data_IF_242353796739
#
_entry.id   IF_242353796739
#
_cell.length_a   1.000
_cell.length_b   1.000
_cell.length_c   1.000
_cell.angle_alpha   90.00
_cell.angle_beta   90.00
_cell.angle_gamma   90.00
#
_symmetry.space_group_name_H-M   'P 1'
#
loop_
_entity.id
_entity.type
_entity.pdbx_description
1 polymer ?
#
# COMPACT_ATOMS: atom_id res chain seq x y z
N UNK A 1 -66.03 -25.92 25.12
CA UNK A 1 -64.68 -25.96 25.44
C UNK A 1 -64.26 -25.07 23.85
N UNK A 2 -63.56 -23.64 23.91
CA UNK A 2 -62.88 -23.26 22.74
C UNK A 2 -63.52 -23.23 21.26
N UNK A 3 -64.28 -21.96 21.26
CA UNK A 3 -63.80 -20.90 20.63
C UNK A 3 -63.33 -20.74 19.00
N UNK A 4 -62.84 -20.02 18.59
CA UNK A 4 -63.19 -19.12 16.92
C UNK A 4 -61.71 -18.98 16.28
N UNK A 5 -61.95 -19.29 14.89
CA UNK A 5 -61.22 -17.82 14.22
C UNK A 5 -61.38 -18.21 12.52
N UNK A 6 -61.67 -16.61 12.32
CA UNK A 6 -61.83 -16.53 10.34
C UNK A 6 -60.93 -15.31 10.46
N UNK A 7 -59.56 -15.35 9.56
CA UNK A 7 -59.09 -14.61 9.32
C UNK A 7 -57.81 -15.05 7.95
N UNK A 8 -58.01 -14.57 6.73
CA UNK A 8 -57.51 -13.31 6.07
C UNK A 8 -56.49 -13.25 5.35
N UNK A 9 -56.44 -13.42 4.04
CA UNK A 9 -55.10 -12.96 3.14
C UNK A 9 -53.94 -12.23 3.70
N UNK A 10 -52.82 -13.40 3.36
CA UNK A 10 -51.68 -12.06 3.34
C UNK A 10 -50.55 -12.44 2.27
N UNK A 11 -49.93 -11.88 1.64
CA UNK A 11 -49.81 -11.97 0.46
C UNK A 11 -47.93 -12.87 0.74
N UNK A 12 -47.43 -14.05 0.33
CA UNK A 12 -46.54 -14.92 0.57
C UNK A 12 -45.72 -14.22 -0.28
N UNK A 13 -45.08 -12.85 -0.95
CA UNK A 13 -44.04 -12.40 -1.39
C UNK A 13 -42.70 -13.66 -1.79
N UNK A 14 -42.17 -14.22 -2.35
CA UNK A 14 -41.28 -15.42 -2.47
C UNK A 14 -40.01 -14.21 -2.35
N UNK A 15 -39.44 -13.92 -1.49
CA UNK A 15 -37.84 -13.26 -1.60
C UNK A 15 -36.78 -13.68 -2.60
N UNK A 16 -36.41 -13.17 -3.13
CA UNK A 16 -35.05 -13.31 -3.97
C UNK A 16 -34.40 -13.79 -2.60
N UNK A 17 -33.05 -14.40 -2.95
CA UNK A 17 -32.42 -14.80 -2.45
C UNK A 17 -30.85 -13.74 -2.15
N UNK A 18 -30.82 -13.02 -1.15
CA UNK A 18 -29.91 -11.82 -0.82
C UNK A 18 -28.31 -12.17 -1.50
N UNK A 19 -28.00 -11.60 -2.88
CA UNK A 19 -26.91 -11.47 -3.40
C UNK A 19 -25.45 -10.99 -2.77
N UNK A 20 -24.54 -11.92 -2.48
CA UNK A 20 -23.63 -11.57 -1.63
C UNK A 20 -22.60 -9.87 -2.23
N UNK A 21 -22.92 -8.90 -1.68
CA UNK A 21 -22.34 -7.38 -2.07
C UNK A 21 -20.95 -8.00 -1.43
N UNK A 22 -19.99 -7.91 -2.19
CA UNK A 22 -18.63 -7.90 -2.29
C UNK A 22 -18.34 -7.21 -3.79
N UNK A 23 -18.97 -6.23 -4.17
CA UNK A 23 -17.95 -5.07 -4.95
C UNK A 23 -16.93 -4.65 -4.14
N UNK A 24 -15.94 -5.35 -3.80
CA UNK A 24 -14.59 -4.50 -4.17
C UNK A 24 -14.61 -3.83 -5.09
N UNK A 25 -14.26 -2.13 -5.11
CA UNK A 25 -13.65 -1.31 -6.29
C UNK A 25 -12.85 -1.90 -7.31
N UNK A 26 -13.52 -2.26 -8.22
CA UNK A 26 -12.72 -3.27 -9.57
C UNK A 26 -11.57 -2.15 -10.04
N UNK A 27 -11.43 -0.86 -9.58
CA UNK A 27 -10.65 0.11 -9.97
C UNK A 27 -9.01 0.11 -8.93
N UNK A 28 -9.41 -0.30 -7.49
CA UNK A 28 -8.52 -0.74 -6.34
C UNK A 28 -7.42 -1.84 -7.02
N UNK A 29 -8.27 -2.64 -7.07
CA UNK A 29 -7.23 -4.21 -7.97
C UNK A 29 -6.81 -4.15 -9.14
N UNK A 30 -7.28 -3.40 -10.07
CA UNK A 30 -6.24 -3.09 -11.28
C UNK A 30 -5.12 -2.45 -11.03
N UNK A 31 -5.16 -0.83 -10.48
CA UNK A 31 -4.69 -0.44 -9.86
C UNK A 31 -3.23 -0.80 -8.98
N UNK A 32 -3.15 -1.76 -8.02
CA UNK A 32 -2.09 -2.48 -7.38
C UNK A 32 -1.90 -3.43 -8.35
N UNK A 33 -2.40 -4.46 -8.97
CA UNK A 33 -1.88 -5.02 -10.29
C UNK A 33 -0.95 -4.22 -11.19
N UNK A 34 -1.48 -3.26 -11.55
CA UNK A 34 -0.57 -2.96 -12.29
C UNK A 34 0.53 -2.34 -11.70
N UNK A 35 0.47 -1.72 -10.27
CA UNK A 35 1.76 -1.60 -9.84
C UNK A 35 2.67 -2.74 -9.21
N UNK A 36 2.23 -3.86 -9.03
CA UNK A 36 2.76 -5.19 -9.30
C UNK A 36 3.76 -5.59 -10.65
N UNK A 37 3.73 -4.59 -11.75
CA UNK A 37 4.47 -5.05 -13.23
C UNK A 37 5.79 -3.76 -13.08
N UNK A 38 5.39 -2.90 -11.91
CA UNK A 38 6.70 -2.16 -12.31
C UNK A 38 8.02 -2.76 -11.81
N UNK A 39 9.33 -2.95 -12.18
CA UNK A 39 10.27 -3.03 -11.18
C UNK A 39 10.10 -2.78 -9.73
N UNK A 40 10.57 -3.41 -8.64
CA UNK A 40 10.97 -3.14 -7.60
C UNK A 40 11.83 -1.90 -7.25
N UNK A 41 13.22 -1.85 -8.00
CA UNK A 41 14.15 -0.83 -7.95
C UNK A 41 14.38 -0.02 -9.69
N UNK A 42 14.05 1.01 -9.87
CA UNK A 42 14.88 1.64 -11.09
C UNK A 42 16.41 2.06 -10.51
N UNK A 43 17.40 1.31 -10.95
CA UNK A 43 18.87 1.68 -11.28
C UNK A 43 18.66 2.88 -11.85
N UNK A 44 18.63 3.61 -12.70
CA UNK A 44 18.65 4.54 -13.58
C UNK A 44 18.30 5.87 -12.39
N UNK A 45 17.41 6.07 -11.87
CA UNK A 45 17.26 7.08 -10.65
C UNK A 45 18.31 7.16 -9.44
N UNK A 46 18.62 6.28 -9.00
CA UNK A 46 20.22 6.28 -8.73
C UNK A 46 21.27 6.38 -9.25
N UNK A 47 22.10 5.83 -10.36
CA UNK A 47 22.56 6.48 -11.20
C UNK A 47 22.40 7.90 -11.43
N UNK A 48 21.15 8.71 -11.64
CA UNK A 48 21.19 9.80 -12.30
C UNK A 48 21.10 10.86 -10.57
N UNK A 49 20.77 10.49 -9.60
CA UNK A 49 20.87 11.15 -8.38
C UNK A 49 22.40 11.12 -8.08
N UNK A 50 23.41 10.15 -8.14
CA UNK A 50 25.14 10.23 -7.93
C UNK A 50 25.46 11.27 -8.85
N UNK A 51 25.12 10.71 -10.42
CA UNK A 51 25.59 11.68 -11.30
C UNK A 51 25.34 13.70 -10.73
N UNK A 52 24.25 13.73 -10.64
CA UNK A 52 23.93 14.88 -9.88
C UNK A 52 24.72 15.59 -9.10
N UNK A 53 25.22 14.25 -8.05
CA UNK A 53 25.84 14.67 -7.06
C UNK A 53 27.44 14.84 -7.04
N UNK A 54 27.62 14.71 -8.39
CA UNK A 54 29.10 14.40 -8.58
C UNK A 54 29.65 12.97 -8.19
N UNK A 55 29.31 11.78 -8.37
CA UNK A 55 29.90 10.72 -7.23
C UNK A 55 30.11 10.90 -6.35
N UNK A 56 29.50 11.88 -5.21
CA UNK A 56 29.80 12.28 -3.31
C UNK A 56 29.49 10.54 -3.23
N UNK A 57 28.50 10.06 -3.47
CA UNK A 57 28.36 8.56 -2.60
C UNK A 57 27.25 8.70 -1.82
N UNK A 58 26.73 10.12 -1.94
CA UNK A 58 25.54 10.50 -1.21
C UNK A 58 24.12 9.90 -1.45
N UNK A 59 24.13 9.05 -3.11
CA UNK A 59 23.05 8.58 -3.22
C UNK A 59 23.56 7.33 -2.40
N UNK A 60 24.11 6.47 -2.38
CA UNK A 60 24.76 5.07 -1.65
C UNK A 60 24.21 5.57 -0.09
N UNK A 61 24.61 6.40 0.43
CA UNK A 61 23.92 6.74 1.97
C UNK A 61 22.89 6.52 2.37
N UNK A 62 22.09 7.63 0.97
CA UNK A 62 20.80 7.48 1.32
C UNK A 62 19.80 6.31 1.06
N UNK A 63 20.42 5.19 -0.06
CA UNK A 63 19.85 4.26 -0.50
C UNK A 63 19.78 2.77 1.10
N UNK A 64 21.28 3.23 2.14
CA UNK A 64 21.78 2.61 2.84
C UNK A 64 20.54 2.84 3.78
N UNK A 65 20.21 4.43 4.17
CA UNK A 65 19.48 4.66 5.37
C UNK A 65 18.10 4.52 5.35
N UNK A 66 18.07 4.49 3.53
CA UNK A 66 16.35 4.15 3.45
C UNK A 66 16.32 2.48 3.63
N UNK A 67 17.27 1.77 3.70
CA UNK A 67 16.86 0.24 3.53
C UNK A 67 16.69 -0.10 5.79
N UNK A 68 17.91 0.88 5.88
CA UNK A 68 18.17 0.48 7.53
C UNK A 68 16.62 1.27 8.11
N UNK A 69 15.71 2.26 7.73
CA UNK A 69 14.89 2.45 8.20
C UNK A 69 13.89 2.17 8.11
N UNK A 70 13.85 1.14 7.13
CA UNK A 70 12.73 0.30 6.45
C UNK A 70 11.62 -0.26 7.14
N UNK A 71 11.90 -0.72 8.17
CA UNK A 71 11.00 -1.89 9.29
C UNK A 71 10.54 -1.09 10.36
N UNK A 72 11.25 0.12 10.56
CA UNK A 72 10.75 1.45 11.72
C UNK A 72 9.80 1.80 10.63
N UNK A 73 9.82 2.59 9.77
CA UNK A 73 8.68 2.84 9.09
C UNK A 73 7.33 2.19 8.59
N UNK A 74 7.61 1.00 7.94
CA UNK A 74 7.12 0.38 7.52
C UNK A 74 5.94 -0.25 8.82
N UNK A 75 6.36 -0.33 10.34
CA UNK A 75 5.64 -0.85 11.66
C UNK A 75 4.69 0.61 11.65
N UNK A 76 5.15 2.13 11.75
CA UNK A 76 4.36 3.47 12.00
C UNK A 76 3.63 3.25 10.89
N UNK A 77 3.65 3.34 9.52
CA UNK A 77 2.61 3.14 8.70
C UNK A 77 1.72 2.02 9.25
N UNK A 78 1.70 0.87 9.33
CA UNK A 78 1.01 -0.02 9.74
C UNK A 78 -0.25 0.62 10.74
N UNK A 79 0.63 0.79 11.80
CA UNK A 79 0.00 1.11 13.18
C UNK A 79 -0.89 2.64 13.11
N UNK A 80 -0.68 3.01 12.22
CA UNK A 80 -1.37 4.74 11.86
C UNK A 80 -2.73 4.36 11.19
N UNK A 81 -2.37 3.09 10.10
CA UNK A 81 -3.33 2.83 8.77
C UNK A 81 -4.48 1.94 10.07
N UNK A 82 -4.17 1.20 11.33
CA UNK A 82 -4.64 0.14 12.07
C UNK A 82 -5.43 0.70 13.51
N UNK A 83 -4.70 1.85 13.39
CA UNK A 83 -5.63 3.10 14.62
C UNK A 83 -6.41 3.96 13.68
N UNK A 84 -6.91 3.82 12.26
CA UNK A 84 -7.33 4.81 11.74
C UNK A 84 -6.95 5.88 11.69
N UNK A 85 -5.82 6.62 12.46
CA UNK A 85 -5.30 7.75 12.42
C UNK A 85 -5.10 8.55 11.14
N UNK A 86 -6.03 9.14 10.30
CA UNK A 86 -5.95 9.87 9.38
C UNK A 86 -4.67 10.62 8.91
N UNK A 87 -4.20 11.54 10.02
CA UNK A 87 -3.11 12.42 9.86
C UNK A 87 -2.09 11.88 9.82
N UNK A 88 -1.87 10.73 10.64
CA UNK A 88 -0.75 10.00 10.93
C UNK A 88 -0.15 9.30 9.53
N UNK A 89 -1.19 8.70 9.18
CA UNK A 89 -1.38 7.56 8.11
C UNK A 89 -0.68 8.17 6.46
N UNK A 90 -1.63 9.18 6.63
CA UNK A 90 -1.38 9.87 5.57
C UNK A 90 0.14 10.75 5.78
N UNK A 91 1.12 11.15 6.52
CA UNK A 91 2.35 11.84 6.89
C UNK A 91 3.02 10.64 5.86
N UNK A 92 2.98 9.48 6.71
CA UNK A 92 3.97 8.29 6.92
C UNK A 92 3.49 7.51 5.25
N UNK A 93 2.88 7.33 4.62
CA UNK A 93 2.04 7.28 3.37
C UNK A 93 2.93 7.99 2.62
N UNK A 94 2.91 9.36 2.73
CA UNK A 94 3.42 10.74 1.81
C UNK A 94 5.12 10.20 2.09
N UNK A 95 5.48 10.11 3.08
CA UNK A 95 7.12 10.16 3.81
C UNK A 95 7.49 9.08 2.86
N UNK A 96 6.77 7.99 2.64
CA UNK A 96 7.28 6.72 2.17
C UNK A 96 7.60 6.85 0.91
N UNK A 97 6.11 7.31 0.14
CA UNK A 97 6.17 7.58 -1.31
C UNK A 97 7.50 8.30 -1.59
N UNK A 98 7.57 9.66 -1.31
CA UNK A 98 8.53 10.09 -1.49
C UNK A 98 10.20 9.89 -1.26
N UNK A 99 10.13 9.07 -0.03
CA UNK A 99 11.95 8.53 -0.64
C UNK A 99 11.66 7.10 -0.56
N UNK A 100 10.60 6.19 -1.30
CA UNK A 100 10.57 5.21 -2.25
C UNK A 100 10.98 5.31 -3.29
N UNK A 101 11.07 6.72 -4.16
CA UNK A 101 10.97 7.06 -5.26
C UNK A 101 12.31 8.02 -5.68
N UNK A 102 13.12 8.37 -4.44
CA UNK A 102 14.20 8.92 -4.25
C UNK A 102 15.13 7.44 -4.48
N UNK A 103 14.91 6.23 -3.98
CA UNK A 103 16.03 5.12 -4.07
C UNK A 103 15.42 4.48 -5.19
N UNK A 104 14.81 4.96 -6.35
CA UNK A 104 14.13 4.27 -7.51
C UNK A 104 12.91 3.11 -6.96
N UNK A 105 12.56 3.31 -5.83
CA UNK A 105 11.69 2.01 -5.20
C UNK A 105 10.30 2.59 -5.94
N UNK A 106 10.50 2.04 -7.12
CA UNK A 106 8.85 2.85 -7.90
C UNK A 106 7.66 2.52 -8.09
N UNK A 107 8.14 0.82 -7.64
CA UNK A 107 6.88 0.02 -7.14
C UNK A 107 5.99 0.49 -5.82
N UNK A 108 6.97 0.03 -4.98
CA UNK A 108 6.95 0.66 -3.38
C UNK A 108 6.18 2.00 -3.62
N UNK A 109 6.90 3.10 -4.40
CA UNK A 109 6.15 4.49 -4.29
C UNK A 109 5.00 4.41 -4.94
N UNK A 110 4.49 3.70 -6.22
CA UNK A 110 3.14 3.76 -6.62
C UNK A 110 2.51 3.12 -5.38
N UNK A 111 2.42 1.84 -4.90
CA UNK A 111 1.48 1.38 -4.05
C UNK A 111 1.52 2.56 -2.43
N UNK A 112 2.46 3.12 -2.01
CA UNK A 112 2.31 4.24 -1.23
C UNK A 112 1.46 5.88 -2.00
N UNK A 113 1.50 5.35 -3.17
CA UNK A 113 0.04 6.43 -3.72
C UNK A 113 -1.22 6.37 -3.83
N UNK A 114 -1.52 4.77 -3.44
CA UNK A 114 -2.16 4.12 -3.78
C UNK A 114 -3.25 3.70 -2.29
N UNK A 115 -1.95 3.98 -0.96
CA UNK A 115 -1.99 3.77 -0.12
C UNK A 115 -3.08 5.41 0.03
N UNK A 116 -2.03 6.79 0.29
CA UNK A 116 -2.38 7.21 0.41
C UNK A 116 -3.75 8.16 0.29
N UNK A 117 -4.23 7.48 -1.40
CA UNK A 117 -5.67 7.72 -2.41
C UNK A 117 -6.94 7.11 -1.20
N UNK A 118 -6.25 5.90 -0.12
CA UNK A 118 -7.32 4.94 0.22
C UNK A 118 -7.76 5.85 1.61
N UNK A 119 -6.73 6.16 1.95
CA UNK A 119 -6.99 7.00 3.67
C UNK A 119 -7.44 8.62 3.19
N UNK A 120 -6.97 9.28 2.30
CA UNK A 120 -7.88 10.46 1.65
C UNK A 120 -9.48 10.11 1.68
N UNK A 121 -9.62 8.54 1.03
CA UNK A 121 -11.04 8.82 1.14
C UNK A 121 -11.60 8.00 2.31
N UNK A 122 -10.94 7.74 3.18
CA UNK A 122 -11.22 6.99 4.42
C UNK A 122 -11.26 5.12 4.81
N UNK A 123 -10.81 5.12 3.54
CA UNK A 123 -11.02 3.51 3.12
C UNK A 123 -10.17 2.77 3.84
N UNK A 124 -10.08 2.56 5.69
CA UNK A 124 -9.09 1.82 6.48
C UNK A 124 -8.89 0.43 5.93
N UNK A 125 -10.55 -0.12 5.81
CA UNK A 125 -10.53 -1.80 5.55
C UNK A 125 -9.68 -1.58 4.23
N UNK A 126 -9.46 -1.31 3.12
CA UNK A 126 -8.75 -1.06 1.96
C UNK A 126 -7.34 -0.96 1.99
N UNK A 127 -7.13 0.16 3.06
CA UNK A 127 -6.13 0.32 3.37
C UNK A 127 -4.79 -0.43 4.10
N UNK A 128 -5.85 -1.41 5.47
CA UNK A 128 -4.91 -2.32 5.75
C UNK A 128 -5.21 -3.53 4.97
N UNK A 129 -5.80 -4.11 3.92
CA UNK A 129 -5.61 -5.33 2.63
C UNK A 129 -3.89 -4.60 2.12
N UNK A 130 -3.67 -3.59 1.52
CA UNK A 130 -3.13 -2.86 0.92
C UNK A 130 -1.81 -2.76 1.55
N UNK A 131 -1.73 -2.48 2.90
CA UNK A 131 -0.73 -2.40 3.59
C UNK A 131 -0.04 -3.89 3.86
N UNK A 132 -0.47 -4.86 3.48
CA UNK A 132 -0.05 -6.28 3.46
C UNK A 132 1.08 -6.48 2.04
N UNK A 133 0.43 -5.87 1.46
CA UNK A 133 1.51 -5.53 -0.32
C UNK A 133 2.69 -4.48 0.10
N UNK A 134 2.30 -3.70 0.84
CA UNK A 134 3.51 -2.30 1.08
C UNK A 134 4.43 -3.05 1.94
N UNK A 135 4.34 -4.01 2.82
CA UNK A 135 5.40 -4.74 3.58
C UNK A 135 6.11 -5.68 2.58
N UNK A 136 5.19 -6.68 2.23
CA UNK A 136 5.98 -7.49 1.17
C UNK A 136 6.59 -7.00 0.12
N UNK A 137 6.61 -5.68 -0.70
CA UNK A 137 6.84 -5.53 -2.20
C UNK A 137 8.32 -4.32 -0.97
N UNK A 138 8.14 -3.72 -0.18
CA UNK A 138 9.05 -2.82 0.59
C UNK A 138 9.97 -3.80 1.02
N UNK A 139 9.90 -5.38 1.33
CA UNK A 139 11.09 -6.31 2.03
C UNK A 139 11.69 -6.65 0.87
N UNK A 140 11.14 -6.69 -0.16
CA UNK A 140 11.47 -6.97 -1.49
C UNK A 140 12.26 -6.02 -2.26
N UNK A 141 12.67 -4.80 -2.30
CA UNK A 141 12.60 -3.39 -2.61
C UNK A 141 14.04 -3.52 -1.74
N UNK A 142 14.07 -3.34 -0.55
CA UNK A 142 15.04 -3.06 0.30
C UNK A 142 16.30 -4.33 0.12
N UNK A 143 15.93 -5.59 -0.05
CA UNK A 143 16.66 -6.68 -0.40
C UNK A 143 17.11 -6.50 -1.36
N UNK A 144 16.86 -6.02 -2.65
CA UNK A 144 17.22 -5.44 -3.90
C UNK A 144 18.35 -4.52 -4.03
N UNK A 145 18.21 -3.62 -3.29
CA UNK A 145 19.03 -2.52 -2.77
C UNK A 145 20.33 -2.64 -2.17
N UNK A 146 20.14 -3.44 -1.32
CA UNK A 146 21.24 -4.18 -0.64
C UNK A 146 21.89 -4.75 -1.78
N UNK A 147 21.52 -6.05 -2.24
CA UNK A 147 22.39 -7.06 -3.20
C UNK A 147 22.35 -6.13 -4.28
N UNK A 148 21.80 -5.72 -5.08
CA UNK A 148 22.01 -4.37 -6.26
C UNK A 148 23.12 -3.11 -6.24
N UNK A 149 22.86 -2.39 -5.30
CA UNK A 149 23.22 -1.46 -5.38
C UNK A 149 24.84 -0.62 -3.80
N UNK A 150 24.07 -1.89 -2.80
CA UNK A 150 24.69 -1.21 -1.26
C UNK A 150 26.15 -2.41 -1.79
N UNK A 151 26.15 -3.95 -2.26
CA UNK A 151 26.75 -4.91 -1.89
C UNK A 151 27.91 -4.78 -3.54
N UNK A 152 27.32 -4.16 -4.91
CA UNK A 152 27.84 -3.94 -6.17
C UNK A 152 28.99 -3.10 -5.91
N UNK A 153 28.80 -1.80 -5.11
CA UNK A 153 29.82 -0.83 -4.87
C UNK A 153 30.51 -0.64 -3.23
N UNK A 154 30.83 -1.67 -3.01
CA UNK A 154 31.58 -1.77 -1.47
C UNK A 154 33.17 -2.63 -1.86
#
# INVERSE_FOLDING_TARGET
MHSPDPGSSDRGAAADPPRPGITAPAGSALSQEAAGLLPLVDAAVLEELEDELAGSGLAQRFARDYAAMWDQRCARLAAAVDSRDSESALDAAISLKISSAMVGGVRLAKLAELLETLIRQGDFGQGQVLMERVAQDGGETVSELQSTYILKNG
#
